data_IF_420699158186
#
_entry.id   IF_420699158186
#
_cell.length_a   1.000
_cell.length_b   1.000
_cell.length_c   1.000
_cell.angle_alpha   90.00
_cell.angle_beta   90.00
_cell.angle_gamma   90.00
#
_symmetry.space_group_name_H-M   'P 1'
#
loop_
_entity.id
_entity.type
_entity.pdbx_description
1 polymer ?
#
# COMPACT_ATOMS: atom_id res chain seq x y z
N UNK A 1 -18.48 -20.34 -6.50
CA UNK A 1 -17.12 -21.08 -5.65
C UNK A 1 -15.72 -19.86 -6.31
N UNK A 2 -15.30 -19.97 -6.87
CA UNK A 2 -14.32 -18.78 -7.71
C UNK A 2 -14.06 -17.76 -6.93
N UNK A 3 -15.05 -17.17 -6.79
CA UNK A 3 -15.37 -16.32 -6.12
C UNK A 3 -15.47 -15.63 -4.87
N UNK A 4 -15.68 -16.50 -3.97
CA UNK A 4 -15.83 -16.89 -2.44
C UNK A 4 -14.59 -16.79 -1.59
N UNK A 5 -13.48 -17.87 -2.39
CA UNK A 5 -12.36 -18.31 -1.98
C UNK A 5 -11.06 -17.34 -2.25
N UNK A 6 -11.54 -16.72 -3.52
CA UNK A 6 -10.75 -15.61 -3.31
C UNK A 6 -10.48 -13.95 -2.55
N UNK A 7 -11.74 -14.27 -2.11
CA UNK A 7 -11.55 -13.29 -0.84
C UNK A 7 -10.91 -13.51 0.09
N UNK A 8 -11.06 -14.46 1.26
CA UNK A 8 -10.50 -14.92 2.14
C UNK A 8 -9.27 -14.96 2.24
N UNK A 9 -8.60 -15.87 0.40
CA UNK A 9 -7.42 -16.10 0.54
C UNK A 9 -6.17 -14.90 0.00
N UNK A 10 -6.69 -13.43 0.10
CA UNK A 10 -6.01 -12.44 -0.28
C UNK A 10 -4.98 -11.76 1.09
N UNK A 11 -5.68 -11.89 2.08
CA UNK A 11 -4.85 -11.05 3.32
C UNK A 11 -4.29 -12.01 3.55
N UNK A 12 -3.77 -13.09 3.89
CA UNK A 12 -3.24 -13.93 4.21
C UNK A 12 -1.67 -14.27 3.26
N UNK A 13 -1.96 -13.70 2.24
CA UNK A 13 -0.70 -13.72 1.06
C UNK A 13 -0.02 -12.47 1.51
N UNK A 14 -0.49 -11.58 1.87
CA UNK A 14 0.05 -10.28 1.27
C UNK A 14 1.21 -10.51 2.81
N UNK A 15 1.24 -10.73 3.56
CA UNK A 15 1.48 -10.70 5.04
C UNK A 15 3.15 -12.08 4.66
N UNK A 16 2.72 -12.86 4.41
CA UNK A 16 3.91 -14.08 3.68
C UNK A 16 4.57 -13.48 2.69
N UNK A 17 4.59 -12.54 1.71
CA UNK A 17 5.23 -11.87 1.05
C UNK A 17 6.37 -11.32 1.41
N UNK A 18 6.05 -10.50 2.08
CA UNK A 18 7.04 -9.25 2.99
C UNK A 18 7.89 -10.04 3.89
N UNK A 19 7.62 -10.90 5.12
CA UNK A 19 8.46 -12.05 5.41
C UNK A 19 9.90 -12.58 4.29
N UNK A 20 8.95 -13.17 2.71
CA UNK A 20 10.10 -13.28 1.72
C UNK A 20 10.63 -13.00 1.46
N UNK A 21 10.37 -11.27 1.08
CA UNK A 21 11.03 -10.73 0.83
C UNK A 21 12.55 -10.03 1.68
N UNK A 22 11.99 -10.08 2.80
CA UNK A 22 12.88 -9.74 4.06
C UNK A 22 14.10 -11.01 4.25
N UNK A 23 13.76 -12.42 4.24
CA UNK A 23 14.20 -13.49 4.20
C UNK A 23 15.65 -13.57 3.00
N UNK A 24 15.20 -12.80 1.79
CA UNK A 24 15.74 -13.25 0.51
C UNK A 24 16.95 -12.27 0.43
N UNK A 25 17.09 -10.95 1.08
CA UNK A 25 17.40 -9.93 1.75
C UNK A 25 18.50 -10.50 2.06
N UNK A 26 18.20 -11.17 3.25
CA UNK A 26 19.96 -11.59 4.53
C UNK A 26 20.25 -12.79 3.94
N UNK A 27 19.55 -13.57 2.36
CA UNK A 27 20.37 -14.49 1.61
C UNK A 27 21.13 -13.77 0.78
N UNK A 28 20.66 -12.90 0.43
CA UNK A 28 21.93 -12.15 -0.28
C UNK A 28 22.90 -11.37 0.08
N UNK A 29 22.69 -10.78 1.33
CA UNK A 29 23.86 -10.33 2.07
C UNK A 29 25.15 -11.52 2.68
N UNK A 30 24.08 -12.47 3.25
CA UNK A 30 24.99 -13.98 3.99
C UNK A 30 25.73 -14.30 2.38
N UNK A 31 25.50 -14.35 0.88
CA UNK A 31 26.12 -14.45 -0.40
C UNK A 31 25.93 -15.77 -0.39
N UNK A 32 24.83 -15.86 -0.31
CA UNK A 32 23.90 -17.56 -0.45
C UNK A 32 23.14 -17.45 -1.83
N UNK A 33 22.69 -16.28 -2.11
CA UNK A 33 22.33 -15.90 -3.62
C UNK A 33 23.33 -15.05 -4.20
N UNK A 34 23.53 -15.11 -5.43
CA UNK A 34 24.57 -14.48 -6.04
C UNK A 34 23.55 -13.37 -6.76
N UNK A 35 24.20 -11.96 -6.67
CA UNK A 35 23.16 -10.79 -7.18
C UNK A 35 22.83 -11.30 -8.42
N UNK A 36 21.87 -11.52 -9.05
CA UNK A 36 21.31 -11.83 -10.16
C UNK A 36 21.97 -10.61 -11.34
N UNK A 37 22.33 -10.99 -12.37
CA UNK A 37 22.82 -9.87 -13.07
C UNK A 37 21.75 -9.53 -13.91
N UNK A 38 21.75 -8.33 -14.35
CA UNK A 38 20.47 -7.59 -14.88
C UNK A 38 19.81 -8.83 -15.66
N UNK A 39 18.36 -8.12 -15.57
CA UNK A 39 17.63 -9.44 -16.56
C UNK A 39 17.63 -9.11 -18.34
N UNK A 40 18.39 -10.57 -18.35
CA UNK A 40 18.24 -10.44 -20.03
C UNK A 40 17.04 -10.31 -20.89
N UNK A 41 16.68 -9.75 -22.22
CA UNK A 41 15.74 -9.59 -22.67
C UNK A 41 15.60 -10.84 -23.53
N UNK A 42 14.62 -11.81 -23.51
CA UNK A 42 14.29 -12.79 -24.18
C UNK A 42 14.54 -12.83 -25.49
N UNK A 43 14.32 -11.73 -26.38
CA UNK A 43 15.18 -11.32 -27.65
C UNK A 43 16.36 -11.63 -27.99
N UNK A 44 16.82 -11.43 -26.69
CA UNK A 44 18.33 -11.83 -26.97
C UNK A 44 19.42 -12.92 -26.20
N UNK A 45 18.73 -14.04 -26.02
CA UNK A 45 19.00 -14.75 -25.38
C UNK A 45 19.25 -15.93 -26.78
N UNK A 46 18.84 -15.90 -27.67
CA UNK A 46 19.39 -16.88 -28.78
C UNK A 46 21.02 -16.13 -29.77
N UNK A 47 20.81 -15.00 -29.79
CA UNK A 47 22.64 -14.39 -29.60
C UNK A 47 23.55 -14.78 -28.50
N UNK A 48 22.95 -14.67 -27.39
CA UNK A 48 24.12 -15.15 -26.32
C UNK A 48 24.39 -16.62 -26.45
N UNK A 49 23.59 -17.36 -26.45
CA UNK A 49 23.78 -18.89 -26.81
C UNK A 49 24.84 -19.35 -27.72
N UNK A 50 23.92 -18.49 -28.90
CA UNK A 50 24.92 -18.86 -30.21
C UNK A 50 26.40 -18.33 -30.17
N UNK A 51 26.66 -17.42 -29.38
CA UNK A 51 27.92 -16.58 -28.82
C UNK A 51 28.82 -17.53 -27.94
N UNK A 52 27.85 -18.22 -27.21
CA UNK A 52 28.74 -19.34 -26.11
C UNK A 52 28.80 -20.12 -26.50
N UNK A 53 28.17 -20.41 -27.59
CA UNK A 53 28.49 -22.11 -27.99
C UNK A 53 29.54 -22.07 -28.93
N UNK A 54 29.75 -20.68 -29.53
CA UNK A 54 31.01 -20.65 -30.65
C UNK A 54 32.14 -21.17 -30.57
N UNK A 55 32.88 -22.05 -30.68
CA UNK A 55 34.05 -22.76 -29.99
C UNK A 55 35.52 -21.71 -31.04
N UNK A 56 35.06 -20.89 -32.28
CA UNK A 56 36.05 -20.26 -32.64
C UNK A 56 36.43 -19.03 -31.77
N UNK A 57 35.33 -18.43 -31.11
CA UNK A 57 35.03 -17.26 -29.77
C UNK A 57 36.09 -17.42 -29.09
N UNK A 58 35.37 -18.86 -28.28
CA UNK A 58 36.52 -19.54 -27.02
C UNK A 58 37.63 -19.43 -27.27
N UNK A 59 38.47 -20.20 -28.69
CA UNK A 59 39.74 -20.27 -28.85
C UNK A 59 40.46 -18.73 -29.24
N UNK A 60 39.95 -18.17 -29.88
CA UNK A 60 40.21 -16.79 -30.07
C UNK A 60 40.21 -16.01 -28.33
N UNK A 61 39.57 -16.28 -27.74
CA UNK A 61 39.27 -15.83 -26.08
C UNK A 61 40.73 -15.82 -25.27
N UNK A 62 40.57 -17.65 -25.85
CA UNK A 62 42.05 -18.21 -24.56
C UNK A 62 43.31 -18.06 -25.36
N UNK A 63 43.65 -17.37 -27.01
CA UNK A 63 44.90 -16.93 -27.27
C UNK A 63 45.20 -15.96 -26.25
N UNK A 64 46.47 -15.57 -26.23
CA UNK A 64 46.71 -14.50 -26.06
C UNK A 64 47.40 -13.65 -27.15
N UNK A 65 46.95 -12.38 -27.10
CA UNK A 65 47.01 -11.56 -28.17
C UNK A 65 48.43 -10.71 -27.72
N UNK A 66 49.75 -10.82 -28.04
CA UNK A 66 50.72 -10.12 -27.53
C UNK A 66 50.50 -8.54 -27.93
N UNK A 67 49.87 -8.42 -29.13
CA UNK A 67 49.84 -7.35 -29.81
C UNK A 67 48.54 -6.27 -28.82
N UNK A 68 47.77 -6.84 -28.36
CA UNK A 68 46.73 -6.34 -27.17
C UNK A 68 47.41 -6.14 -25.96
N UNK A 69 47.96 -6.80 -25.58
CA UNK A 69 49.16 -6.75 -24.47
C UNK A 69 50.12 -5.60 -24.30
N UNK A 70 50.71 -4.97 -25.75
CA UNK A 70 51.09 -4.07 -26.16
C UNK A 70 51.02 -2.89 -25.98
N UNK A 71 49.46 -3.36 -26.45
CA UNK A 71 48.27 -2.01 -26.75
C UNK A 71 47.84 -1.08 -24.93
N UNK A 72 47.31 -2.47 -24.26
CA UNK A 72 47.18 -2.35 -22.99
C UNK A 72 48.50 -1.94 -22.62
N UNK A 73 49.25 -1.85 -22.62
CA UNK A 73 50.45 -1.45 -21.16
C UNK A 73 50.84 0.02 -21.89
N UNK A 74 50.26 0.61 -22.82
CA UNK A 74 50.15 2.06 -23.52
C UNK A 74 49.43 2.71 -23.16
N UNK A 75 48.54 2.27 -22.32
CA UNK A 75 47.33 3.18 -21.98
C UNK A 75 47.37 3.29 -20.47
N UNK A 76 48.22 5.12 -20.06
CA UNK A 76 48.15 5.63 -19.04
C UNK A 76 46.30 5.82 -19.10
N UNK A 77 45.84 5.29 -17.93
CA UNK A 77 44.33 5.60 -17.41
C UNK A 77 45.01 6.70 -15.74
N UNK A 78 44.75 7.91 -16.22
CA UNK A 78 44.62 9.01 -14.93
C UNK A 78 43.23 8.47 -14.55
N UNK A 79 43.13 8.74 -13.49
CA UNK A 79 41.56 8.92 -13.02
C UNK A 79 41.10 10.37 -12.46
N UNK A 80 41.24 10.99 -13.87
CA UNK A 80 40.35 12.57 -13.75
C UNK A 80 38.96 12.21 -12.96
N UNK A 81 38.89 12.68 -12.18
CA UNK A 81 37.57 13.10 -11.63
C UNK A 81 36.88 13.44 -12.57
N UNK A 82 35.40 13.21 -13.19
CA UNK A 82 34.49 13.65 -14.14
C UNK A 82 34.48 14.96 -14.44
N UNK A 83 34.67 16.27 -15.38
CA UNK A 83 34.09 17.54 -15.16
C UNK A 83 32.89 17.07 -14.48
N UNK A 84 32.75 18.31 -13.89
CA UNK A 84 31.12 18.69 -12.63
C UNK A 84 30.04 18.52 -14.03
N UNK A 85 29.11 17.28 -14.26
CA UNK A 85 28.25 17.55 -15.29
C UNK A 85 27.50 18.66 -15.00
N UNK A 86 27.22 19.70 -16.25
CA UNK A 86 26.09 20.27 -16.61
C UNK A 86 24.75 19.95 -15.62
N UNK A 87 24.92 20.16 -14.93
CA UNK A 87 23.71 20.61 -13.88
C UNK A 87 23.17 22.03 -14.23
N UNK A 88 22.00 21.89 -15.20
CA UNK A 88 21.31 23.11 -15.30
C UNK A 88 21.52 24.15 -14.58
N UNK A 89 21.96 25.22 -14.91
CA UNK A 89 22.05 26.69 -14.21
C UNK A 89 20.70 27.03 -13.78
N UNK A 90 19.67 26.23 -13.51
CA UNK A 90 18.27 26.85 -13.52
C UNK A 90 18.63 26.58 -12.04
N UNK A 91 18.56 27.93 -11.41
CA UNK A 91 18.06 27.52 -9.62
C UNK A 91 17.10 27.21 -9.55
N UNK A 92 17.15 26.16 -8.62
CA UNK A 92 15.95 25.45 -7.79
C UNK A 92 14.91 26.85 -7.57
N UNK A 93 13.74 26.23 -7.67
CA UNK A 93 12.43 27.32 -7.30
C UNK A 93 12.96 27.80 -5.88
N UNK A 94 12.86 28.91 -5.86
CA UNK A 94 13.69 29.58 -4.00
C UNK A 94 12.11 30.22 -3.59
N UNK A 95 11.92 29.91 -2.30
CA UNK A 95 10.54 30.80 -1.52
C UNK A 95 10.44 32.23 -2.15
N UNK A 96 10.91 32.87 -2.71
CA UNK A 96 11.08 34.49 -3.15
C UNK A 96 10.81 34.12 -4.67
N UNK A 97 11.32 33.25 -5.44
CA UNK A 97 10.78 33.22 -6.83
C UNK A 97 9.27 32.61 -6.67
N UNK A 98 8.16 32.00 -6.09
CA UNK A 98 7.09 31.23 -5.87
C UNK A 98 6.78 32.96 -5.54
N UNK A 99 7.01 33.74 -4.51
CA UNK A 99 6.48 35.11 -4.19
C UNK A 99 5.85 35.67 -5.32
N UNK A 100 6.94 36.20 -5.97
CA UNK A 100 6.62 36.94 -7.03
C UNK A 100 5.36 36.14 -8.74
N UNK A 101 5.47 34.96 -8.40
CA UNK A 101 4.39 34.70 -9.40
C UNK A 101 2.56 34.57 -8.18
N UNK A 102 2.64 34.71 -7.08
CA UNK A 102 1.52 34.95 -6.26
C UNK A 102 0.31 35.21 -6.52
N UNK A 103 0.21 36.50 -7.63
CA UNK A 103 -1.03 37.39 -8.21
C UNK A 103 -0.78 36.39 -9.61
N UNK A 104 -0.05 36.15 -10.03
CA UNK A 104 -0.31 35.41 -11.48
C UNK A 104 -1.45 34.07 -11.50
N UNK A 105 -2.68 34.42 -12.35
CA UNK A 105 -3.71 33.93 -12.18
C UNK A 105 -3.47 32.50 -13.21
N UNK A 106 -2.26 32.51 -14.05
CA UNK A 106 -1.45 31.56 -14.52
C UNK A 106 -0.98 30.46 -13.87
N UNK A 107 -0.43 31.01 -12.89
CA UNK A 107 0.60 29.88 -11.70
C UNK A 107 -0.20 29.84 -10.54
N UNK A 108 -1.14 28.77 -11.08
CA UNK A 108 -1.98 28.10 -9.88
C UNK A 108 -1.46 26.77 -9.52
N UNK A 109 -0.30 26.37 -10.44
CA UNK A 109 0.30 24.92 -9.79
C UNK A 109 1.63 25.02 -10.16
N UNK A 110 2.45 26.23 -10.28
CA UNK A 110 3.74 26.28 -10.04
C UNK A 110 4.05 26.30 -11.11
N UNK A 111 3.65 25.87 -12.36
CA UNK A 111 4.54 26.43 -13.89
C UNK A 111 3.40 26.91 -14.64
N UNK A 112 3.97 26.93 -15.98
CA UNK A 112 3.20 28.09 -16.86
C UNK A 112 2.80 26.82 -17.59
N UNK A 113 1.33 26.95 -18.34
CA UNK A 113 0.74 26.05 -18.90
C UNK A 113 1.19 27.09 -20.74
N UNK A 114 1.51 25.58 -21.71
CA UNK A 114 1.30 25.83 -23.00
C UNK A 114 -0.07 26.76 -23.23
N UNK A 115 -0.13 27.64 -24.01
CA UNK A 115 -1.35 28.42 -24.46
C UNK A 115 -2.55 27.25 -25.62
N UNK A 116 -3.43 27.47 -25.35
CA UNK A 116 -4.68 26.60 -25.73
C UNK A 116 -4.21 25.93 -27.30
N UNK A 117 -3.71 27.46 -28.42
CA UNK A 117 -3.65 26.67 -29.88
C UNK A 117 -2.31 25.78 -30.19
N UNK A 118 -1.45 25.49 -29.19
CA UNK A 118 -0.56 25.05 -29.18
C UNK A 118 -0.58 23.30 -28.51
N UNK A 119 -2.03 23.00 -27.94
CA UNK A 119 -1.98 21.86 -27.63
C UNK A 119 -2.63 20.56 -28.35
N UNK A 120 -1.81 19.88 -28.27
CA UNK A 120 -1.87 18.59 -29.13
C UNK A 120 -3.97 17.83 -28.91
N UNK A 121 -3.89 17.79 -30.27
CA UNK A 121 -5.60 17.03 -30.09
C UNK A 121 -5.32 15.67 -29.13
N UNK A 122 -6.21 15.40 -28.24
CA UNK A 122 -6.64 14.10 -26.95
C UNK A 122 -5.48 14.00 -25.87
N UNK A 123 -4.60 16.03 -26.17
CA UNK A 123 -4.00 15.50 -24.45
C UNK A 123 -5.06 17.09 -23.71
N UNK A 124 -4.65 17.35 -22.24
CA UNK A 124 -4.98 18.34 -21.84
C UNK A 124 -4.16 18.90 -20.61
N UNK A 125 -4.36 19.95 -20.29
CA UNK A 125 -3.73 20.88 -20.18
C UNK A 125 -3.66 20.21 -18.32
N UNK A 126 -2.81 20.68 -17.06
CA UNK A 126 -2.74 19.87 -15.79
C UNK A 126 -3.81 20.55 -15.43
N UNK A 127 -4.07 21.96 -15.68
CA UNK A 127 -5.43 22.68 -14.93
C UNK A 127 -6.45 21.94 -15.28
N UNK A 128 -6.99 21.74 -16.61
CA UNK A 128 -8.00 21.02 -17.43
C UNK A 128 -8.18 19.50 -16.40
N UNK A 129 -7.41 19.18 -16.47
CA UNK A 129 -6.99 17.84 -16.14
C UNK A 129 -7.66 17.74 -14.45
N UNK A 130 -7.26 18.26 -13.42
CA UNK A 130 -7.33 18.84 -11.79
C UNK A 130 -8.75 19.14 -11.97
N UNK A 131 -9.48 20.03 -12.34
CA UNK A 131 -10.59 20.35 -12.66
C UNK A 131 -11.77 19.15 -12.96
N UNK A 132 -11.13 18.95 -14.02
CA UNK A 132 -12.30 17.25 -14.73
C UNK A 132 -12.22 16.47 -13.42
N UNK A 133 -10.62 16.21 -12.51
CA UNK A 133 -10.77 15.11 -11.92
C UNK A 133 -11.35 15.50 -10.57
N UNK A 134 -11.65 16.88 -10.31
CA UNK A 134 -12.13 17.32 -9.21
C UNK A 134 -13.90 17.20 -9.60
N UNK A 135 -14.14 18.01 -10.62
CA UNK A 135 -15.90 17.87 -11.05
C UNK A 135 -16.21 16.18 -10.84
N UNK A 136 -15.24 15.27 -11.54
CA UNK A 136 -15.87 13.74 -11.18
C UNK A 136 -15.83 13.28 -10.05
N UNK A 137 -15.29 13.90 -8.80
CA UNK A 137 -15.08 13.38 -7.67
C UNK A 137 -16.21 13.96 -6.58
N UNK A 138 -16.58 15.56 -7.34
CA UNK A 138 -17.85 15.68 -6.57
C UNK A 138 -19.07 15.27 -6.99
N UNK A 139 -19.19 14.73 -8.19
CA UNK A 139 -20.18 14.19 -8.72
C UNK A 139 -20.48 12.75 -7.97
N UNK A 140 -19.09 11.98 -7.47
CA UNK A 140 -19.44 10.82 -6.95
C UNK A 140 -19.69 10.68 -5.51
N UNK A 141 -19.64 12.02 -5.18
CA UNK A 141 -19.78 12.35 -3.53
C UNK A 141 -20.78 11.51 -3.06
N UNK A 142 -20.95 10.54 -2.00
CA UNK A 142 -21.63 9.88 -1.23
C UNK A 142 -22.45 10.39 0.33
N UNK A 143 -23.52 10.61 -0.40
CA UNK A 143 -24.33 11.12 1.27
C UNK A 143 -25.60 11.54 0.59
N UNK A 144 -26.72 11.59 1.74
CA UNK A 144 -27.72 11.93 1.41
C UNK A 144 -28.56 13.48 1.55
N UNK A 145 -27.17 14.47 2.23
CA UNK A 145 -27.45 15.79 2.93
C UNK A 145 -28.10 16.34 1.61
N UNK A 146 -28.65 17.42 1.55
CA UNK A 146 -29.08 18.20 0.77
C UNK A 146 -28.11 19.18 0.28
N UNK A 147 -26.95 19.21 1.33
CA UNK A 147 -25.21 20.12 0.57
C UNK A 147 -25.09 18.99 -0.62
N UNK A 148 -25.25 17.33 0.21
CA UNK A 148 -24.44 16.71 -1.28
C UNK A 148 -25.00 16.80 -2.46
N UNK A 149 -26.35 16.60 -2.56
CA UNK A 149 -26.93 16.44 -3.95
C UNK A 149 -26.88 17.69 -4.38
N UNK A 150 -26.82 19.22 -4.03
CA UNK A 150 -26.66 20.41 -4.63
C UNK A 150 -25.42 20.51 -5.44
N UNK A 151 -24.18 20.07 -4.54
CA UNK A 151 -22.82 19.89 -4.74
C UNK A 151 -22.78 19.30 -6.21
N UNK A 152 -23.37 17.75 -6.22
CA UNK A 152 -23.72 16.93 -7.25
C UNK A 152 -24.11 17.45 -8.10
N UNK A 153 -24.95 18.35 -8.33
CA UNK A 153 -25.97 18.74 -9.22
C UNK A 153 -24.89 19.42 -9.97
N UNK A 154 -24.20 20.59 -8.99
CA UNK A 154 -23.67 21.57 -9.67
C UNK A 154 -22.07 21.14 -10.41
N UNK A 155 -21.48 19.66 -9.79
CA UNK A 155 -20.51 18.91 -10.26
C UNK A 155 -21.06 18.47 -12.08
N UNK A 156 -21.98 17.79 -11.98
CA UNK A 156 -22.30 17.33 -13.12
C UNK A 156 -22.77 18.07 -14.58
N UNK A 157 -23.55 19.52 -13.68
CA UNK A 157 -23.52 20.64 -14.85
C UNK A 157 -22.37 21.24 -15.49
N UNK A 158 -21.09 21.26 -14.73
CA UNK A 158 -19.81 21.82 -14.66
C UNK A 158 -19.02 20.79 -15.53
N UNK A 159 -19.89 19.69 -15.22
CA UNK A 159 -18.61 18.60 -15.99
C UNK A 159 -18.79 18.44 -17.59
N UNK A 160 -19.94 18.57 -17.75
CA UNK A 160 -20.72 19.01 -19.15
C UNK A 160 -20.12 20.38 -20.40
N UNK A 161 -19.28 21.13 -19.36
CA UNK A 161 -19.25 22.04 -19.89
C UNK A 161 -17.91 22.54 -19.74
N UNK A 162 -17.06 21.70 -19.16
CA UNK A 162 -16.04 21.42 -19.49
C UNK A 162 -14.61 21.39 -20.83
N UNK A 163 -13.97 22.26 -21.02
CA UNK A 163 -13.13 22.19 -22.31
C UNK A 163 -12.77 20.89 -22.22
N UNK A 164 -11.60 20.39 -21.50
CA UNK A 164 -11.08 19.83 -20.96
C UNK A 164 -11.69 17.98 -21.84
N UNK A 165 -12.92 17.93 -21.05
CA UNK A 165 -13.90 16.58 -21.43
C UNK A 165 -13.92 16.37 -22.48
N UNK A 166 -14.21 17.50 -23.14
CA UNK A 166 -15.14 18.01 -24.87
C UNK A 166 -13.60 17.38 -25.73
N UNK A 167 -12.48 17.43 -25.53
CA UNK A 167 -11.33 17.36 -26.06
C UNK A 167 -10.85 16.15 -26.03
N UNK A 168 -10.31 15.47 -24.50
CA UNK A 168 -10.11 13.63 -24.07
C UNK A 168 -11.20 12.86 -24.62
N UNK A 169 -12.34 13.08 -24.78
CA UNK A 169 -14.00 12.47 -24.46
C UNK A 169 -13.73 11.22 -23.23
N UNK A 170 -15.25 11.36 -23.42
CA UNK A 170 -15.64 10.63 -21.45
C UNK A 170 -15.02 9.93 -21.35
N UNK A 171 -14.56 8.97 -22.09
CA UNK A 171 -14.10 7.04 -22.28
C UNK A 171 -12.53 7.22 -21.62
N UNK A 172 -12.18 8.96 -22.41
CA UNK A 172 -10.47 8.83 -21.93
C UNK A 172 -10.66 9.40 -20.15
N UNK A 173 -11.81 10.56 -20.24
CA UNK A 173 -11.84 11.33 -19.10
C UNK A 173 -11.87 10.20 -18.05
N UNK A 174 -12.62 8.98 -18.03
CA UNK A 174 -13.18 7.87 -17.03
C UNK A 174 -11.94 7.46 -16.68
N UNK A 175 -10.93 6.53 -17.51
CA UNK A 175 -10.03 5.83 -17.40
C UNK A 175 -9.11 6.59 -16.90
N UNK A 176 -8.72 8.25 -17.09
CA UNK A 176 -8.38 8.95 -16.37
C UNK A 176 -8.42 9.18 -14.88
N UNK A 177 -9.91 9.05 -14.55
CA UNK A 177 -10.11 9.23 -13.48
C UNK A 177 -10.15 7.82 -12.37
N UNK A 178 -10.24 6.69 -13.42
CA UNK A 178 -9.88 5.38 -12.80
C UNK A 178 -8.85 5.53 -11.91
N UNK A 179 -7.37 5.78 -12.76
CA UNK A 179 -5.99 5.36 -12.74
C UNK A 179 -5.82 6.55 -11.26
N UNK A 180 -5.96 8.01 -12.00
CA UNK A 180 -5.71 9.24 -11.02
C UNK A 180 -6.62 9.66 -9.78
N UNK A 181 -7.66 8.67 -9.68
CA UNK A 181 -8.72 8.83 -8.37
C UNK A 181 -7.76 9.34 -7.41
N UNK A 182 -8.05 10.92 -6.93
CA UNK A 182 -7.14 11.48 -5.89
C UNK A 182 -7.46 10.72 -4.77
N UNK A 183 -6.26 10.03 -4.16
CA UNK A 183 -6.06 8.74 -3.32
C UNK A 183 -6.90 9.46 -2.43
N UNK A 184 -8.30 8.39 -2.17
CA UNK A 184 -9.52 9.11 -1.29
C UNK A 184 -8.96 8.57 0.18
N UNK A 185 -8.04 9.65 0.79
CA UNK A 185 -7.75 9.11 1.83
C UNK A 185 -9.14 10.61 2.53
N UNK A 186 -9.98 9.71 3.42
CA UNK A 186 -10.64 10.15 4.38
C UNK A 186 -9.70 9.82 5.08
N UNK A 187 -9.26 11.47 5.47
CA UNK A 187 -8.78 11.37 6.40
C UNK A 187 -10.28 11.85 7.35
N UNK A 188 -10.86 10.81 7.63
CA UNK A 188 -11.97 10.98 9.09
C UNK A 188 -11.46 11.58 9.85
N UNK A 189 -11.00 12.86 9.78
CA UNK A 189 -10.55 13.03 11.27
C UNK A 189 -11.62 13.03 12.20
N UNK A 190 -11.26 11.59 12.80
CA UNK A 190 -12.00 11.46 13.80
C UNK A 190 -12.25 12.45 14.83
N UNK A 191 -13.14 13.05 15.14
CA UNK A 191 -13.46 14.42 15.92
C UNK A 191 -14.20 13.87 17.43
N UNK A 192 -12.89 13.83 18.01
CA UNK A 192 -13.39 12.98 19.35
C UNK A 192 -14.22 14.33 20.26
N UNK A 193 -15.43 13.69 20.84
CA UNK A 193 -15.73 14.69 21.65
C UNK A 193 -14.62 14.84 22.95
N UNK A 194 -14.71 16.23 23.58
CA UNK A 194 -13.60 16.69 24.37
C UNK A 194 -14.15 15.64 26.13
N UNK A 195 -15.50 15.21 25.84
CA UNK A 195 -16.10 14.49 27.14
C UNK A 195 -15.48 13.06 27.02
N UNK A 196 -15.49 12.64 25.92
CA UNK A 196 -15.02 11.37 25.15
C UNK A 196 -12.83 10.93 25.90
N UNK A 197 -12.27 12.17 25.73
CA UNK A 197 -10.89 12.03 25.99
C UNK A 197 -11.00 11.86 27.31
N UNK A 198 -11.69 12.99 27.98
CA UNK A 198 -11.97 13.23 29.64
C UNK A 198 -12.25 11.40 30.27
N UNK A 199 -13.15 10.85 29.71
CA UNK A 199 -13.02 9.68 30.17
C UNK A 199 -12.61 9.01 30.02
N UNK A 200 -11.56 8.97 28.96
CA UNK A 200 -10.90 7.62 28.72
C UNK A 200 -9.39 8.20 29.56
N UNK A 201 -9.13 9.84 29.42
CA UNK A 201 -8.28 9.67 30.31
C UNK A 201 -8.69 9.19 31.94
N UNK A 202 -9.45 9.31 32.24
CA UNK A 202 -10.12 8.77 33.61
C UNK A 202 -9.89 7.70 33.76
N UNK A 203 -10.00 6.83 32.65
CA UNK A 203 -9.82 5.42 33.12
C UNK A 203 -8.55 4.74 33.11
N UNK A 204 -7.89 5.67 31.87
CA UNK A 204 -6.49 5.51 31.91
C UNK A 204 -5.58 5.69 33.44
N UNK A 205 -6.24 6.62 34.11
CA UNK A 205 -5.37 6.88 35.81
C UNK A 205 -6.43 6.19 36.46
N UNK A 206 -7.26 4.82 36.03
CA UNK A 206 -7.90 4.42 37.15
C UNK A 206 -9.15 5.14 38.25
N UNK A 207 -9.77 6.23 37.11
CA UNK A 207 -10.86 6.88 38.44
C UNK A 207 -11.46 6.92 37.48
N UNK A 208 -11.96 5.38 36.23
CA UNK A 208 -13.17 5.47 35.89
C UNK A 208 -13.76 4.36 36.22
N UNK A 209 -15.13 3.87 36.03
CA UNK A 209 -15.71 2.88 36.03
C UNK A 209 -15.51 1.84 34.90
N UNK A 210 -14.71 0.56 35.53
CA UNK A 210 -14.25 -0.09 34.04
C UNK A 210 -15.53 -0.17 33.02
N UNK A 211 -16.84 -0.66 33.82
CA UNK A 211 -18.01 -0.71 32.91
C UNK A 211 -18.40 0.36 31.73
N UNK A 212 -17.60 1.46 31.93
CA UNK A 212 -18.02 2.41 30.65
C UNK A 212 -17.05 2.14 29.78
N UNK A 213 -16.04 1.85 29.60
CA UNK A 213 -15.15 1.35 28.67
C UNK A 213 -16.00 0.28 27.68
N UNK A 214 -16.46 -0.35 28.35
CA UNK A 214 -17.17 -1.91 27.43
C UNK A 214 -18.77 -1.34 26.95
N UNK A 215 -18.82 0.14 27.31
CA UNK A 215 -19.73 0.86 25.81
C UNK A 215 -19.74 1.11 25.07
N UNK A 216 -18.44 0.48 24.52
CA UNK A 216 -18.35 0.66 23.22
C UNK A 216 -18.54 -0.72 22.05
N UNK A 217 -19.47 -1.57 22.98
CA UNK A 217 -20.52 -2.55 22.62
C UNK A 217 -21.26 -2.25 21.40
N UNK A 218 -21.94 -1.16 22.04
CA UNK A 218 -22.89 -0.64 21.05
C UNK A 218 -22.40 -0.12 19.73
N UNK A 219 -21.34 0.41 19.63
CA UNK A 219 -20.80 0.70 18.47
C UNK A 219 -20.24 -0.12 17.15
N UNK A 220 -19.00 -1.23 18.45
CA UNK A 220 -19.37 -2.49 17.41
C UNK A 220 -20.49 -3.07 17.14
N UNK A 221 -21.72 -3.48 18.26
CA UNK A 221 -22.61 -3.74 17.73
C UNK A 221 -23.29 -3.39 16.79
N UNK A 222 -23.39 -2.12 16.64
CA UNK A 222 -23.87 -0.89 15.56
C UNK A 222 -22.82 -1.79 13.92
N UNK A 223 -21.40 -1.51 14.01
CA UNK A 223 -20.40 -2.08 13.12
C UNK A 223 -20.76 -3.39 12.88
N UNK A 224 -20.55 -4.06 13.77
CA UNK A 224 -21.63 -6.06 12.91
C UNK A 224 -22.87 -5.64 12.44
N UNK A 225 -23.55 -4.76 12.95
CA UNK A 225 -25.12 -4.92 12.26
C UNK A 225 -24.78 -4.20 10.57
N UNK A 226 -24.15 -3.20 10.53
CA UNK A 226 -24.11 -2.21 9.25
C UNK A 226 -23.31 -3.68 8.19
N UNK A 227 -22.27 -4.34 9.11
CA UNK A 227 -21.68 -5.49 8.05
C UNK A 227 -22.79 -6.33 7.75
N UNK A 228 -23.37 -6.89 8.92
CA UNK A 228 -24.55 -7.74 8.25
C UNK A 228 -25.12 -7.39 7.54
N UNK A 229 -25.41 -5.72 7.16
CA UNK A 229 -26.63 -5.06 6.23
C UNK A 229 -25.82 -5.08 4.80
N UNK A 230 -24.50 -5.11 4.69
CA UNK A 230 -23.41 -5.42 3.66
C UNK A 230 -23.41 -6.68 2.89
N UNK A 231 -23.35 -7.49 3.76
CA UNK A 231 -23.70 -8.87 3.65
C UNK A 231 -24.61 -9.48 3.34
N UNK A 232 -25.57 -8.58 3.54
CA UNK A 232 -26.99 -8.99 3.51
C UNK A 232 -27.29 -8.81 1.98
N UNK A 233 -26.79 -7.30 1.50
CA UNK A 233 -27.08 -6.50 0.04
C UNK A 233 -25.99 -7.84 -0.65
N UNK A 234 -24.94 -8.28 -0.51
CA UNK A 234 -24.25 -9.05 -1.17
C UNK A 234 -25.35 -10.60 -1.06
N UNK A 235 -25.67 -11.50 -0.33
CA UNK A 235 -26.51 -12.27 -0.41
C UNK A 235 -27.73 -12.35 -1.31
N UNK A 236 -28.22 -10.62 -1.56
CA UNK A 236 -28.95 -10.90 -2.49
C UNK A 236 -29.28 -10.75 -3.51
N UNK A 237 -27.43 -10.44 -4.23
CA UNK A 237 -26.77 -11.29 -5.78
C UNK A 237 -26.91 -12.10 -5.84
N UNK A 238 -27.04 -13.27 -4.97
CA UNK A 238 -26.73 -14.90 -4.92
C UNK A 238 -27.47 -15.55 -5.49
N UNK A 239 -27.69 -16.45 -6.39
CA UNK A 239 -28.41 -17.56 -6.38
C UNK A 239 -28.88 -18.23 -5.64
N UNK A 240 -30.25 -19.15 -4.94
CA UNK A 240 -30.40 -20.12 -4.54
C UNK A 240 -29.62 -20.98 -3.64
N UNK A 241 -29.21 -21.73 -4.48
CA UNK A 241 -27.89 -23.41 -4.56
C UNK A 241 -26.48 -22.03 -4.15
N UNK A 242 -26.01 -20.76 -4.16
CA UNK A 242 -25.01 -20.57 -3.49
C UNK A 242 -25.30 -20.20 -2.91
N UNK A 243 -26.21 -19.48 -2.16
CA UNK A 243 -26.79 -18.71 -0.70
C UNK A 243 -26.61 -20.46 0.27
N UNK A 244 -26.78 -21.33 -0.38
CA UNK A 244 -27.12 -22.49 0.20
C UNK A 244 -25.17 -23.27 0.81
N UNK A 245 -24.72 -22.76 -0.45
CA UNK A 245 -23.03 -23.20 -0.30
C UNK A 245 -22.33 -22.09 0.59
N UNK A 246 -22.81 -20.30 0.73
CA UNK A 246 -21.91 -20.11 1.07
C UNK A 246 -22.76 -19.75 3.13
N UNK A 247 -23.49 -20.23 2.84
CA UNK A 247 -24.17 -20.28 4.81
C UNK A 247 -23.61 -21.79 5.10
N UNK A 248 -23.29 -22.55 3.85
CA UNK A 248 -22.59 -24.54 4.84
C UNK A 248 -20.97 -23.63 4.28
N UNK A 249 -20.34 -22.88 4.14
CA UNK A 249 -18.92 -22.54 4.09
C UNK A 249 -18.91 -21.71 5.38
N UNK A 250 -19.94 -20.84 5.87
CA UNK A 250 -20.07 -19.91 7.20
C UNK A 250 -19.83 -20.91 8.31
N UNK A 251 -20.56 -21.81 8.07
CA UNK A 251 -21.31 -22.79 9.18
C UNK A 251 -19.71 -23.29 9.58
N UNK A 252 -18.92 -23.70 8.36
CA UNK A 252 -17.71 -24.77 8.55
C UNK A 252 -17.07 -24.03 9.11
N UNK A 253 -16.85 -22.50 8.39
CA UNK A 253 -15.44 -21.64 9.34
C UNK A 253 -16.02 -21.68 10.44
N UNK A 254 -17.10 -21.36 10.86
CA UNK A 254 -17.02 -20.97 12.52
C UNK A 254 -16.93 -22.21 13.33
N UNK A 255 -17.39 -23.49 12.72
CA UNK A 255 -16.76 -24.24 13.55
C UNK A 255 -15.36 -24.69 13.57
N UNK A 256 -14.17 -24.80 12.72
CA UNK A 256 -13.02 -24.63 12.85
C UNK A 256 -12.64 -23.51 13.34
N UNK A 257 -12.88 -22.03 13.38
CA UNK A 257 -12.53 -21.30 14.63
C UNK A 257 -12.95 -21.37 16.03
N UNK A 258 -13.94 -22.06 16.27
CA UNK A 258 -15.03 -22.38 17.22
C UNK A 258 -13.72 -23.68 18.23
N UNK A 259 -13.28 -24.93 17.13
CA UNK A 259 -12.18 -25.63 17.30
C UNK A 259 -11.03 -24.62 17.82
N UNK A 260 -10.60 -23.99 17.08
CA UNK A 260 -9.00 -23.79 17.24
C UNK A 260 -9.20 -22.25 18.71
N UNK A 261 -10.45 -21.82 18.73
CA UNK A 261 -10.46 -20.88 19.62
C UNK A 261 -10.87 -21.89 21.27
N UNK A 262 -10.81 -23.32 21.21
CA UNK A 262 -10.93 -24.15 21.93
C UNK A 262 -9.82 -24.79 22.59
N UNK A 263 -9.00 -25.05 21.51
CA UNK A 263 -7.54 -25.50 21.80
C UNK A 263 -6.65 -24.27 22.83
N UNK A 264 -6.76 -23.05 22.01
CA UNK A 264 -5.90 -22.22 22.62
C UNK A 264 -6.19 -21.99 23.67
N UNK A 265 -7.85 -21.77 24.09
CA UNK A 265 -8.18 -21.81 25.73
C UNK A 265 -7.63 -23.12 26.49
N UNK A 266 -7.46 -24.02 26.21
CA UNK A 266 -7.00 -25.35 26.74
C UNK A 266 -5.47 -25.42 26.75
N UNK A 267 -4.92 -24.26 25.85
CA UNK A 267 -3.62 -24.40 26.34
C UNK A 267 -3.05 -23.36 26.92
N UNK A 268 -4.34 -21.85 27.21
CA UNK A 268 -3.77 -20.82 28.51
C UNK A 268 -3.99 -21.49 29.22
N UNK A 269 -4.87 -22.26 29.63
CA UNK A 269 -5.15 -23.03 31.07
C UNK A 269 -3.98 -23.84 31.36
N UNK A 270 -3.67 -24.41 30.63
CA UNK A 270 -2.37 -25.38 30.73
C UNK A 270 -0.85 -24.27 30.99
N UNK A 271 -1.02 -23.29 30.57
CA UNK A 271 -0.06 -22.48 30.79
C UNK A 271 0.26 -21.60 32.31
N UNK A 272 -1.25 -21.08 32.37
CA UNK A 272 -1.41 -20.88 33.72
C UNK A 272 -1.15 -22.25 34.58
N UNK A 273 -1.60 -23.17 34.06
CA UNK A 273 -1.27 -24.11 35.55
C UNK A 273 0.22 -24.36 35.49
N UNK A 274 0.59 -24.63 34.66
CA UNK A 274 2.57 -24.64 34.49
C UNK A 274 2.93 -23.46 35.61
N UNK A 275 2.75 -22.20 35.36
CA UNK A 275 2.61 -21.00 35.84
C UNK A 275 2.64 -20.91 37.35
N UNK A 276 1.27 -21.34 37.69
CA UNK A 276 1.57 -21.55 39.06
C UNK A 276 2.52 -22.45 39.36
N UNK A 277 2.73 -23.56 39.26
CA UNK A 277 3.76 -24.20 39.85
C UNK A 277 5.14 -24.28 39.97
N UNK A 278 5.26 -22.71 38.74
CA UNK A 278 6.59 -22.70 38.86
C UNK A 278 7.17 -21.57 39.78
N UNK A 279 5.59 -20.84 40.43
CA UNK A 279 5.95 -19.80 41.56
C UNK A 279 5.64 -20.80 42.48
N UNK A 280 4.88 -21.98 42.56
CA UNK A 280 4.88 -22.66 44.03
C UNK A 280 6.76 -23.34 44.06
N UNK A 281 7.11 -23.44 42.93
CA UNK A 281 8.88 -24.13 43.17
C UNK A 281 9.58 -23.17 43.45
N UNK A 282 9.27 -21.80 42.85
CA UNK A 282 10.73 -20.69 43.12
C UNK A 282 10.56 -20.55 44.60
N UNK A 283 8.70 -20.53 45.30
CA UNK A 283 8.77 -20.22 46.21
C UNK A 283 9.43 -20.92 47.76
N UNK A 284 9.26 -22.28 47.23
CA UNK A 284 9.52 -23.67 48.30
C UNK A 284 11.04 -22.95 48.00
N UNK A 285 11.82 -23.15 46.68
CA UNK A 285 13.41 -22.68 46.75
C UNK A 285 13.77 -21.75 47.31
N UNK A 286 12.91 -20.94 47.64
CA UNK A 286 13.04 -19.91 48.44
C UNK A 286 13.13 -19.61 50.23
N UNK A 287 12.10 -20.23 50.53
CA UNK A 287 12.23 -20.51 51.49
C UNK A 287 13.48 -21.40 52.30
N UNK A 288 13.74 -22.56 51.46
CA UNK A 288 15.06 -23.27 51.73
C UNK A 288 16.51 -22.90 51.87
N UNK A 289 16.32 -21.93 51.05
CA UNK A 289 17.53 -20.84 51.00
C UNK A 289 17.38 -20.14 52.24
N UNK A 290 16.66 -19.69 52.93
CA UNK A 290 16.09 -19.06 54.26
C UNK A 290 16.84 -20.10 55.42
N UNK A 291 16.51 -21.29 55.15
CA UNK A 291 16.74 -21.96 56.34
C UNK A 291 18.19 -22.50 56.74
N UNK A 292 18.94 -22.42 55.26
CA UNK A 292 20.16 -22.70 55.10
C UNK A 292 20.88 -21.62 55.47
N UNK A 293 20.34 -20.33 55.83
CA UNK A 293 21.00 -19.20 56.30
C UNK A 293 20.95 -18.28 57.51
N UNK A 294 20.47 -19.40 58.54
CA UNK A 294 20.34 -19.39 60.23
C UNK A 294 20.51 -20.55 60.40
#
# INVERSE_FOLDING_TARGET
MKRIWNALGKQTKDANYQVKAVRYIEKLEKGEVKSECAPKYETEKKHFEEAQNDESIKEELNKKNNELVDKMNKLRINSTNPPEKWTKTKDFPTRETEFMHKNDPVWEYGFYEPPLDTIPKGKIMLREAMELLREMQESNTQGDSIMATKIREKAMAELDKNVGAARIGRDRAENMYEYFRPFERREEQKVVSRHELARLQSALHGRGDEFSLYGQSHEHIKQLFHEKEKNREWNHTLNEKEKDQFDEAIRLLRSEEHERLKRRLEQINEDETNLTEAVKKAEKKTKEKRNERT
#
